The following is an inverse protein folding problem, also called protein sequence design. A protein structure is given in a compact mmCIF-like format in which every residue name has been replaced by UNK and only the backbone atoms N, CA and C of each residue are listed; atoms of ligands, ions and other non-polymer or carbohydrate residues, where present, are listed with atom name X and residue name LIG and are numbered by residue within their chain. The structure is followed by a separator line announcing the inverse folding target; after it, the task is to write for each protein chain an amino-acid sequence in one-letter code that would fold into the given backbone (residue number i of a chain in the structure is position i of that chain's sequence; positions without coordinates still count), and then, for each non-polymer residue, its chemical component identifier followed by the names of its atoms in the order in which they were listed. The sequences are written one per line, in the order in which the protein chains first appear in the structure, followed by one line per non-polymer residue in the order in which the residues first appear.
data_IF_955917594322
#
_entry.id   IF_955917594322
#
_cell.length_a   1.000
_cell.length_b   1.000
_cell.length_c   1.000
_cell.angle_alpha   90.00
_cell.angle_beta   90.00
_cell.angle_gamma   90.00
#
_symmetry.space_group_name_H-M   'P 1'
#
loop_
_entity.id
_entity.type
_entity.pdbx_description
1 polymer ?
#
# COMPACT_ATOMS: atom_id res chain seq x y z
N UNK A 1 -21.81 0.23 -3.49
CA UNK A 1 -20.32 0.56 -3.66
C UNK A 1 -19.58 -1.22 -2.49
N UNK A 2 -18.22 -1.40 -3.67
CA UNK A 2 -17.63 -1.92 -2.56
C UNK A 2 -16.80 -1.41 -1.80
N UNK A 3 -16.74 -1.79 -0.61
CA UNK A 3 -15.88 -1.10 0.57
C UNK A 3 -14.91 -1.61 0.51
N UNK A 4 -13.64 -0.57 0.22
CA UNK A 4 -12.47 -0.97 0.24
C UNK A 4 -11.74 -0.74 1.89
N UNK A 5 -11.47 -1.86 2.52
CA UNK A 5 -10.84 -1.50 3.74
C UNK A 5 -9.60 -0.60 3.38
N UNK A 6 -9.69 0.25 4.53
CA UNK A 6 -8.20 0.98 5.19
C UNK A 6 -7.29 0.25 5.48
N UNK A 7 -6.15 0.39 4.80
CA UNK A 7 -4.94 -0.78 4.92
C UNK A 7 -3.39 0.53 5.30
N UNK A 8 -3.84 1.50 5.16
CA UNK A 8 -2.80 2.22 6.24
C UNK A 8 -2.03 2.30 7.00
N UNK A 9 -0.58 2.56 7.54
CA UNK A 9 -0.33 1.46 8.73
C UNK A 9 0.17 -0.01 8.32
N UNK A 10 -0.57 -1.04 7.80
CA UNK A 10 -0.58 -2.07 7.68
C UNK A 10 0.92 -2.98 6.56
N UNK A 11 1.87 -3.68 6.33
CA UNK A 11 2.41 -5.01 5.70
C UNK A 11 2.11 -4.40 4.69
N UNK A 12 2.55 -4.33 3.47
CA UNK A 12 2.34 -4.56 2.05
C UNK A 12 1.93 -6.08 1.72
N UNK A 13 2.32 -6.98 2.13
CA UNK A 13 1.56 -8.31 1.94
C UNK A 13 0.58 -8.25 2.79
N UNK A 14 0.10 -7.78 3.66
CA UNK A 14 -1.16 -7.86 4.42
C UNK A 14 -2.54 -7.17 3.87
N UNK A 15 -1.80 -5.63 3.31
CA UNK A 15 -2.25 -4.74 2.69
C UNK A 15 -2.86 -5.61 0.98
N UNK A 16 -2.09 -6.24 0.38
CA UNK A 16 -2.40 -6.39 -0.66
C UNK A 16 -3.72 -7.71 -0.26
N UNK A 17 -3.40 -8.66 0.14
CA UNK A 17 -4.29 -9.64 0.63
C UNK A 17 -5.59 -9.24 1.29
N UNK A 18 -5.32 -7.96 1.42
CA UNK A 18 -7.21 -7.79 2.16
C UNK A 18 -7.71 -6.84 0.64
N UNK A 19 -6.78 -6.43 -0.09
CA UNK A 19 -7.16 -5.55 -1.15
C UNK A 19 -7.95 -6.67 -2.43
N UNK A 20 -7.18 -7.94 -2.53
CA UNK A 20 -7.40 -8.78 -3.00
C UNK A 20 -8.75 -9.59 -2.93
N UNK A 21 -9.13 -9.75 -1.47
CA UNK A 21 -10.42 -10.33 -1.14
C UNK A 21 -11.65 -9.18 -1.99
N UNK A 22 -11.22 -7.98 -2.07
CA UNK A 22 -12.38 -7.17 -2.74
C UNK A 22 -12.56 -6.85 -4.52
N UNK A 23 -11.61 -7.98 -5.08
CA UNK A 23 -11.73 -7.71 -6.70
C UNK A 23 -11.01 -6.34 -7.29
N UNK A 24 -10.95 -5.37 -6.44
CA UNK A 24 -10.32 -4.29 -7.03
C UNK A 24 -8.63 -4.43 -7.53
N UNK A 25 -8.07 -3.92 -8.55
CA UNK A 25 -6.87 -3.72 -8.91
C UNK A 25 -6.16 -2.80 -8.03
N UNK A 26 -4.87 -2.88 -7.78
CA UNK A 26 -3.94 -2.39 -6.95
C UNK A 26 -2.68 -1.78 -7.70
N UNK A 27 -2.60 -0.33 -7.64
CA UNK A 27 -1.27 0.00 -7.91
C UNK A 27 -0.75 0.10 -6.89
N UNK A 28 1.02 -0.43 -6.93
CA UNK A 28 1.98 0.02 -5.06
C UNK A 28 2.69 1.06 -5.78
N UNK A 29 3.07 2.03 -5.12
CA UNK A 29 4.09 2.73 -5.46
C UNK A 29 4.70 3.00 -4.24
N UNK A 30 6.04 3.11 -4.65
CA UNK A 30 7.62 2.70 -3.55
C UNK A 30 7.61 4.29 -3.47
N UNK A 31 8.11 4.69 -2.38
CA UNK A 31 8.40 6.02 -1.82
C UNK A 31 10.33 5.75 -0.99
N UNK A 32 11.08 6.15 -0.76
CA UNK A 32 12.45 5.93 -0.16
C UNK A 32 12.51 6.78 0.72
N UNK A 33 11.69 7.14 1.85
CA UNK A 33 12.68 8.34 3.02
C UNK A 33 13.69 8.51 3.03
N UNK A 34 13.98 9.66 3.17
CA UNK A 34 15.03 10.67 2.14
C UNK A 34 16.90 10.24 3.68
N UNK A 35 16.38 8.83 4.46
CA UNK A 35 17.32 8.91 5.32
C UNK A 35 17.79 7.13 5.20
N UNK A 36 17.12 6.61 4.25
CA UNK A 36 17.84 5.27 4.50
C UNK A 36 18.24 5.06 2.93
N UNK A 37 19.48 4.76 2.83
CA UNK A 37 20.47 4.50 1.42
C UNK A 37 20.21 2.80 0.93
N UNK A 38 19.29 1.92 1.85
CA UNK A 38 19.29 0.60 1.85
C UNK A 38 17.74 0.55 1.57
N UNK A 39 16.64 -0.47 0.66
CA UNK A 39 15.58 -1.24 0.71
C UNK A 39 15.26 -2.22 2.06
N UNK A 40 16.05 -2.03 3.51
CA UNK A 40 16.75 -2.80 4.53
C UNK A 40 15.44 -2.42 5.79
N UNK A 41 14.49 -3.12 5.56
CA UNK A 41 13.10 -2.70 6.60
C UNK A 41 11.72 -3.60 6.61
N UNK A 42 10.88 -3.36 7.55
CA UNK A 42 9.30 -3.36 6.80
C UNK A 42 8.82 -2.40 6.28
N UNK A 43 8.58 -3.29 5.00
CA UNK A 43 7.54 -1.87 3.92
C UNK A 43 5.80 -1.76 4.27
N UNK A 44 5.57 -0.63 4.96
CA UNK A 44 4.21 -0.66 5.12
C UNK A 44 3.75 0.13 4.25
N UNK A 45 2.57 0.06 4.15
CA UNK A 45 1.20 1.36 3.58
C UNK A 45 1.67 2.89 4.25
N UNK A 46 2.15 3.49 3.64
CA UNK A 46 1.80 4.82 4.68
C UNK A 46 0.93 6.30 4.07
N UNK A 47 0.52 5.98 2.46
CA UNK A 47 -0.88 6.38 2.15
C UNK A 47 -1.62 5.49 0.91
N UNK A 48 -3.20 5.80 1.16
CA UNK A 48 -3.87 4.70 0.48
C UNK A 48 -5.02 6.01 -0.56
N UNK A 49 -4.55 5.65 -2.18
CA UNK A 49 -5.67 6.74 -2.80
C UNK A 49 -6.65 5.95 -3.52
N UNK A 50 -7.67 6.07 -3.28
CA UNK A 50 -8.83 5.23 -4.42
C UNK A 50 -8.96 6.49 -5.86
N UNK A 51 -8.51 5.77 -6.91
CA UNK A 51 -7.82 6.68 -8.11
C UNK A 51 -9.27 5.41 -8.99
N UNK A 52 -10.53 5.98 -9.15
CA UNK A 52 -11.32 5.69 -9.97
C UNK A 52 -11.58 3.87 -10.17
N UNK A 53 -10.70 3.02 -10.62
CA UNK A 53 -11.16 1.88 -11.04
C UNK A 53 -10.11 1.22 -10.14
N UNK A 54 -9.11 1.41 -9.20
CA UNK A 54 -7.81 1.25 -8.93
C UNK A 54 -7.60 1.58 -7.69
N UNK A 55 -6.80 1.30 -6.33
CA UNK A 55 -6.26 1.85 -5.63
C UNK A 55 -5.41 1.94 -5.79
N UNK A 56 -4.52 3.01 -4.96
CA UNK A 56 -3.05 3.21 -5.47
C UNK A 56 -2.70 3.14 -3.55
N UNK A 57 -1.52 2.23 -2.97
CA UNK A 57 -0.98 2.31 -2.39
C UNK A 57 0.69 2.96 -2.17
N UNK A 58 0.47 3.73 -1.30
CA UNK A 58 1.59 4.34 -1.26
C UNK A 58 2.90 3.49 -0.15
N UNK A 59 3.73 3.36 -0.90
CA UNK A 59 4.92 2.23 0.54
C UNK A 59 6.24 3.05 0.58
N UNK A 60 6.19 3.11 2.20
CA UNK A 60 7.94 3.17 2.35
C UNK A 60 8.85 1.90 3.11
N UNK A 61 9.86 1.79 3.33
CA UNK A 61 10.81 0.93 4.18
C UNK A 61 11.32 1.76 5.26
N UNK A 62 11.24 0.88 6.13
CA UNK A 62 11.45 1.62 7.66
C UNK A 62 12.26 0.28 8.76
#
# INVERSE_FOLDING_TARGET
MKIVPDVVGFPLEKAINLCKLSEIQISIKKTQSPKMLEEAGECRVIKQENIDKYIELIVSYF
#
